data_IF_333177996845
#
_entry.id   IF_333177996845
#
_cell.length_a   1.000
_cell.length_b   1.000
_cell.length_c   1.000
_cell.angle_alpha   90.00
_cell.angle_beta   90.00
_cell.angle_gamma   90.00
#
_symmetry.space_group_name_H-M   'P 1'
#
loop_
_entity.id
_entity.type
_entity.pdbx_description
1 polymer ?
#
# COMPACT_ATOMS: atom_id res chain seq x y z
N UNK A 1 -3.71 -6.91 8.01
CA UNK A 1 -2.55 -5.91 7.78
C UNK A 1 -1.91 -5.20 9.17
N UNK A 2 -3.05 -4.59 10.14
CA UNK A 2 -1.97 -4.02 10.81
C UNK A 2 -1.65 -4.95 11.67
N UNK A 3 -2.67 -6.21 12.41
CA UNK A 3 -1.70 -7.38 13.25
C UNK A 3 -0.45 -7.81 12.47
N UNK A 4 0.68 -7.82 13.42
CA UNK A 4 1.65 -8.32 12.47
C UNK A 4 2.54 -7.13 11.65
N UNK A 5 2.02 -6.19 11.37
CA UNK A 5 2.92 -5.22 10.56
C UNK A 5 3.21 -4.29 11.84
N UNK A 6 2.44 -3.55 12.15
CA UNK A 6 2.56 -2.66 13.46
C UNK A 6 2.61 -3.11 14.75
N UNK A 7 3.36 -2.72 15.22
CA UNK A 7 3.65 -3.16 16.90
C UNK A 7 2.58 -3.15 17.89
N UNK A 8 2.79 -3.35 18.97
CA UNK A 8 1.12 -3.99 19.66
C UNK A 8 0.54 -2.52 20.17
N UNK A 9 1.19 -1.94 20.43
CA UNK A 9 0.88 -0.33 21.33
C UNK A 9 0.60 0.60 20.41
N UNK A 10 0.81 0.35 18.88
CA UNK A 10 0.21 1.56 17.79
C UNK A 10 -0.64 0.66 16.80
N UNK A 11 -1.71 -0.27 17.32
CA UNK A 11 -2.34 -0.59 15.79
C UNK A 11 -3.39 -0.12 15.96
N UNK A 12 -4.05 -0.17 16.97
CA UNK A 12 -5.70 0.93 17.09
C UNK A 12 -5.30 2.08 16.66
N UNK A 13 -4.31 2.94 16.77
CA UNK A 13 -4.22 4.09 16.51
C UNK A 13 -4.19 3.67 14.90
N UNK A 14 -3.06 3.18 14.54
CA UNK A 14 -2.80 2.67 13.25
C UNK A 14 -4.18 2.55 12.18
N UNK A 15 -4.44 1.73 12.54
CA UNK A 15 -5.96 1.23 12.02
C UNK A 15 -7.61 1.51 11.91
N UNK A 16 -7.10 3.07 13.31
CA UNK A 16 -8.16 4.31 12.98
C UNK A 16 -7.95 5.43 11.97
N UNK A 17 -6.66 5.64 12.02
CA UNK A 17 -5.90 6.55 10.80
C UNK A 17 -6.01 6.36 9.65
N UNK A 18 -5.63 5.05 9.11
CA UNK A 18 -6.32 4.41 8.01
C UNK A 18 -7.81 4.31 7.45
N UNK A 19 -8.29 3.92 8.51
CA UNK A 19 -9.91 4.27 7.79
C UNK A 19 -10.26 5.69 8.03
N UNK A 20 -9.95 7.13 8.54
CA UNK A 20 -10.14 8.21 8.17
C UNK A 20 -9.17 8.85 7.49
N UNK A 21 -8.31 8.34 6.66
CA UNK A 21 -7.34 8.73 5.75
C UNK A 21 -7.33 7.92 4.07
N UNK A 22 -7.67 6.87 3.85
CA UNK A 22 -8.00 6.07 3.11
C UNK A 22 -9.38 6.45 1.85
N UNK A 23 -9.70 7.27 1.15
CA UNK A 23 -11.11 7.32 0.27
C UNK A 23 -11.20 6.40 -0.83
N UNK A 24 -12.04 5.82 -0.62
CA UNK A 24 -12.92 5.40 -1.91
C UNK A 24 -13.43 6.22 -2.74
N UNK A 25 -13.10 6.57 -3.82
CA UNK A 25 -13.96 7.99 -4.33
C UNK A 25 -15.13 7.70 -4.74
N UNK A 26 -16.23 8.40 -4.57
CA UNK A 26 -17.41 8.57 -5.40
C UNK A 26 -17.72 10.39 -5.17
N UNK A 27 -19.24 10.45 -5.27
CA UNK A 27 -19.53 11.83 -5.51
C UNK A 27 -19.48 12.57 -4.06
N UNK A 28 -19.91 11.99 -2.65
CA UNK A 28 -19.33 12.49 -1.37
C UNK A 28 -18.07 12.28 -1.09
N UNK A 29 -17.34 11.11 -1.22
CA UNK A 29 -16.04 10.95 -0.62
C UNK A 29 -14.73 11.52 -1.62
N UNK A 30 -15.61 12.18 -2.76
CA UNK A 30 -14.25 12.66 -3.34
C UNK A 30 -14.42 14.17 -2.88
N UNK A 31 -15.72 14.89 -2.66
CA UNK A 31 -15.85 16.45 -1.79
C UNK A 31 -14.99 16.31 -0.52
N UNK A 32 -15.25 15.08 -0.09
CA UNK A 32 -14.88 14.80 1.37
C UNK A 32 -13.26 14.84 1.05
N UNK A 33 -12.77 13.84 0.21
CA UNK A 33 -11.23 13.97 0.15
C UNK A 33 -10.39 15.26 -0.37
N UNK A 34 -11.47 16.24 -1.18
CA UNK A 34 -10.82 17.43 -2.11
C UNK A 34 -10.69 18.78 -0.26
N UNK A 35 -11.54 18.43 0.45
CA UNK A 35 -11.64 19.34 1.96
C UNK A 35 -10.21 19.09 2.48
N UNK A 36 -10.42 17.44 2.64
CA UNK A 36 -9.22 16.77 3.66
C UNK A 36 -7.98 17.12 3.14
N UNK A 37 -7.74 17.26 1.69
CA UNK A 37 -6.65 17.27 1.09
C UNK A 37 -6.14 19.38 1.21
N UNK A 38 -7.01 19.96 0.75
CA UNK A 38 -7.72 21.36 0.67
C UNK A 38 -6.89 22.03 2.47
N UNK A 39 -6.73 20.76 3.20
CA UNK A 39 -6.76 21.59 4.82
C UNK A 39 -4.86 21.26 4.63
N UNK A 40 -4.82 20.76 3.93
CA UNK A 40 -2.98 20.39 3.82
C UNK A 40 -1.80 20.97 3.48
N UNK A 41 -2.32 22.46 2.79
CA UNK A 41 -2.17 23.51 1.85
C UNK A 41 -0.94 22.92 0.90
N UNK A 42 -1.99 21.86 0.19
CA UNK A 42 -0.96 21.21 -1.11
C UNK A 42 -1.79 21.02 -1.85
N UNK A 43 -2.64 22.29 -2.47
CA UNK A 43 -3.38 21.99 -3.36
C UNK A 43 -3.15 21.39 -4.59
N UNK A 44 -2.32 21.28 -4.99
CA UNK A 44 -1.73 20.06 -6.12
C UNK A 44 -2.68 18.94 -6.25
N UNK A 45 -2.80 18.52 -4.57
CA UNK A 45 -2.94 17.10 -4.75
C UNK A 45 -4.39 17.04 -4.78
N UNK A 46 -5.41 17.74 -4.01
CA UNK A 46 -6.78 18.13 -4.50
C UNK A 46 -6.98 18.03 -5.47
N UNK A 47 -6.41 18.90 -6.62
CA UNK A 47 -6.82 19.17 -7.86
C UNK A 47 -6.49 17.65 -8.68
N UNK A 48 -5.73 16.44 -8.27
CA UNK A 48 -5.61 15.30 -8.67
C UNK A 48 -6.52 14.15 -8.54
N UNK A 49 -6.72 14.88 -7.48
CA UNK A 49 -8.36 13.51 -6.49
C UNK A 49 -9.46 14.15 -7.64
N UNK A 50 -9.69 15.10 -7.63
CA UNK A 50 -10.80 15.93 -8.89
C UNK A 50 -10.71 14.85 -10.19
N UNK A 51 -9.02 15.22 -10.55
CA UNK A 51 -9.10 14.36 -11.96
C UNK A 51 -8.95 12.39 -12.26
N UNK A 52 -8.83 12.27 -10.80
CA UNK A 52 -8.62 10.49 -10.49
C UNK A 52 -10.15 10.49 -10.89
N UNK A 53 -11.00 11.26 -9.81
CA UNK A 53 -12.49 10.37 -9.81
C UNK A 53 -13.03 11.12 -11.56
N UNK A 54 -12.82 12.03 -12.28
CA UNK A 54 -13.75 12.29 -13.18
C UNK A 54 -12.72 11.46 -14.42
N UNK A 55 -11.76 10.77 -14.54
CA UNK A 55 -11.06 10.17 -15.66
C UNK A 55 -12.09 8.88 -15.38
N UNK A 56 -12.63 8.49 -14.68
CA UNK A 56 -13.56 7.47 -14.41
C UNK A 56 -14.99 8.18 -15.56
N UNK A 57 -14.98 8.39 -15.53
CA UNK A 57 -16.81 9.09 -16.12
C UNK A 57 -16.38 10.07 -17.56
N UNK A 58 -15.03 9.56 -18.34
CA UNK A 58 -14.29 10.05 -19.40
C UNK A 58 -14.23 11.64 -19.45
N UNK A 59 -14.66 12.75 -17.78
CA UNK A 59 -14.49 13.83 -17.92
C UNK A 59 -12.91 14.36 -18.03
N UNK A 60 -11.83 13.85 -17.99
CA UNK A 60 -10.68 14.25 -17.78
C UNK A 60 -9.78 14.84 -19.12
N UNK A 61 -9.04 16.08 -19.01
CA UNK A 61 -8.61 16.98 -19.81
C UNK A 61 -8.41 15.75 -20.76
N UNK A 62 -8.39 16.18 -22.79
CA UNK A 62 -7.41 14.85 -23.77
C UNK A 62 -6.08 15.49 -23.23
N UNK A 63 -5.34 14.40 -23.40
CA UNK A 63 -3.78 13.88 -23.12
C UNK A 63 -3.41 13.65 -21.83
N UNK A 64 -3.88 14.27 -20.55
CA UNK A 64 -3.98 13.46 -18.79
C UNK A 64 -3.72 12.22 -19.04
N UNK A 65 -3.32 11.42 -18.66
CA UNK A 65 -3.19 10.26 -18.95
C UNK A 65 -2.85 9.86 -17.07
N UNK A 66 -3.71 9.54 -16.31
CA UNK A 66 -3.83 9.25 -15.14
C UNK A 66 -3.75 7.42 -15.58
N UNK A 67 -2.58 6.85 -15.58
CA UNK A 67 -2.36 5.46 -15.72
C UNK A 67 -2.51 4.95 -14.43
N UNK A 68 -3.30 5.58 -13.08
CA UNK A 68 -2.75 5.08 -11.63
C UNK A 68 -4.33 4.92 -10.74
N UNK A 69 -4.37 3.94 -10.21
CA UNK A 69 -6.00 3.08 -9.98
C UNK A 69 -6.20 3.64 -8.18
N UNK A 70 -4.75 4.37 -7.93
CA UNK A 70 -5.22 4.81 -6.44
C UNK A 70 -3.66 6.03 -6.59
N UNK A 71 -4.13 6.75 -5.68
CA UNK A 71 -3.12 8.15 -5.63
C UNK A 71 -3.06 8.09 -3.87
N UNK A 72 -1.83 8.22 -3.55
CA UNK A 72 -1.07 8.44 -1.86
C UNK A 72 -0.01 9.21 -1.97
N UNK A 73 -0.30 10.59 -1.64
CA UNK A 73 0.39 11.33 -1.39
C UNK A 73 0.29 12.43 -0.13
N UNK A 74 1.22 11.79 0.81
CA UNK A 74 1.55 12.58 2.45
C UNK A 74 0.32 11.67 3.51
N UNK A 75 -0.76 12.53 3.71
CA UNK A 75 -1.28 12.35 4.62
C UNK A 75 -2.75 11.65 4.16
N UNK A 76 -2.93 11.69 3.00
CA UNK A 76 -4.20 11.24 2.37
C UNK A 76 -3.86 9.57 1.06
N UNK A 77 -4.99 9.10 0.86
CA UNK A 77 -4.79 7.78 -0.09
C UNK A 77 -6.22 8.04 -0.51
N UNK A 78 -6.06 7.92 -1.83
CA UNK A 78 -7.62 8.11 -2.80
C UNK A 78 -7.21 6.58 -3.66
N UNK A 79 -8.42 6.07 -3.75
CA UNK A 79 -8.79 5.24 -4.52
C UNK A 79 -9.80 5.35 -5.50
N UNK A 80 -9.28 5.28 -7.12
CA UNK A 80 -10.31 5.25 -8.40
C UNK A 80 -11.61 4.38 -8.04
N UNK A 81 -13.07 4.71 -8.35
CA UNK A 81 -14.41 4.12 -7.99
C UNK A 81 -13.77 2.30 -9.04
N UNK A 82 -13.48 2.57 -10.03
CA UNK A 82 -13.44 1.75 -11.31
C UNK A 82 -12.12 0.80 -10.56
N UNK A 83 -11.27 0.98 -10.26
CA UNK A 83 -10.19 -0.43 -9.02
C UNK A 83 -11.02 -1.15 -8.73
N UNK A 84 -12.08 -0.74 -7.68
CA UNK A 84 -12.79 -1.72 -7.33
C UNK A 84 -13.54 -3.21 -8.20
N UNK A 85 -13.19 -2.54 -9.33
CA UNK A 85 -14.19 -3.20 -10.67
C UNK A 85 -13.04 -4.58 -11.01
N UNK A 86 -12.22 -4.15 -10.56
CA UNK A 86 -10.86 -5.11 -11.22
C UNK A 86 -11.12 -6.25 -11.19
N UNK A 87 -11.28 -7.38 -12.21
CA UNK A 87 -11.34 -8.45 -12.77
C UNK A 87 -9.84 -9.90 -11.74
N UNK A 88 -8.75 -9.16 -11.34
CA UNK A 88 -7.54 -9.53 -10.80
C UNK A 88 -7.70 -10.18 -9.66
N UNK A 89 -7.94 -11.29 -8.92
CA UNK A 89 -8.43 -11.66 -8.17
C UNK A 89 -7.32 -11.24 -7.23
N UNK A 90 -6.16 -10.67 -7.20
CA UNK A 90 -5.67 -10.81 -6.41
C UNK A 90 -5.07 -8.91 -5.95
N UNK A 91 -6.01 -8.24 -6.71
CA UNK A 91 -5.57 -6.81 -6.49
C UNK A 91 -6.87 -6.62 -5.25
N UNK A 92 -6.41 -5.10 -4.56
CA UNK A 92 -7.21 -4.41 -3.52
C UNK A 92 -5.95 -3.14 -3.11
N UNK A 93 -6.82 -2.36 -3.90
CA UNK A 93 -6.10 -1.12 -4.49
C UNK A 93 -6.01 -0.47 -3.04
N UNK A 94 -7.10 -0.59 -1.78
CA UNK A 94 -7.50 0.48 -1.07
C UNK A 94 -5.93 -0.06 -0.04
N UNK A 95 -6.00 -1.89 0.21
CA UNK A 95 -4.74 -2.08 0.82
C UNK A 95 -3.46 -1.98 0.30
N UNK A 96 -3.29 -1.43 -1.25
CA UNK A 96 -2.06 -0.68 -1.66
C UNK A 96 -1.70 0.65 -1.32
N UNK A 97 -3.01 1.50 -1.33
CA UNK A 97 -2.86 2.58 -0.73
C UNK A 97 -2.78 2.92 0.73
N UNK A 98 -2.91 2.05 1.42
CA UNK A 98 -3.46 1.95 3.41
C UNK A 98 -2.01 1.41 3.35
N UNK A 99 -1.16 1.01 2.66
CA UNK A 99 0.60 0.45 3.07
C UNK A 99 1.28 1.52 3.07
N UNK A 100 0.77 2.48 1.69
CA UNK A 100 1.74 3.82 1.62
C UNK A 100 1.69 4.42 2.44
N UNK A 101 0.57 4.94 3.08
CA UNK A 101 0.12 5.45 4.10
C UNK A 101 1.05 5.27 5.65
N UNK A 102 0.97 3.88 5.73
CA UNK A 102 1.94 3.28 7.20
C UNK A 102 3.17 3.91 6.71
N UNK A 103 3.96 4.41 5.48
CA UNK A 103 4.89 4.83 5.34
C UNK A 103 5.03 6.37 5.56
N UNK A 104 3.68 7.11 4.77
CA UNK A 104 3.47 8.73 5.43
C UNK A 104 3.24 9.13 6.68
N UNK A 105 2.67 8.26 7.49
CA UNK A 105 2.13 8.71 8.75
C UNK A 105 3.02 8.49 10.07
N UNK A 106 3.39 9.86 11.03
CA UNK A 106 4.33 9.68 11.90
C UNK A 106 3.15 9.82 13.26
N UNK A 107 3.67 8.72 13.75
CA UNK A 107 3.26 7.88 14.96
C UNK A 107 3.16 9.19 16.48
N UNK A 108 4.22 9.54 15.94
CA UNK A 108 4.50 10.96 17.05
C UNK A 108 3.16 11.95 16.84
N UNK A 109 2.68 12.35 15.79
CA UNK A 109 1.53 13.42 15.55
C UNK A 109 0.32 12.85 15.85
N UNK A 110 -0.09 11.62 16.47
CA UNK A 110 -0.88 10.69 17.06
C UNK A 110 -0.75 10.72 18.69
N UNK A 111 0.32 11.27 19.20
CA UNK A 111 0.15 11.17 20.82
C UNK A 111 1.06 9.78 20.78
N UNK A 112 1.87 9.16 20.12
CA UNK A 112 2.11 7.83 20.45
C UNK A 112 3.90 7.89 20.36
N UNK A 113 4.33 7.15 21.76
CA UNK A 113 5.92 7.33 21.87
C UNK A 113 6.87 6.80 20.82
N UNK A 114 7.86 6.98 20.29
CA UNK A 114 8.64 6.69 19.16
C UNK A 114 9.97 6.45 20.02
N UNK A 115 10.35 5.01 19.50
CA UNK A 115 12.12 5.29 19.60
C UNK A 115 12.89 5.47 18.59
N UNK A 116 13.87 6.06 19.31
CA UNK A 116 15.25 6.21 18.38
C UNK A 116 15.05 6.06 17.24
N UNK A 117 15.02 6.34 16.11
CA UNK A 117 15.07 5.98 14.17
C UNK A 117 13.80 5.21 14.26
N UNK A 118 12.81 5.46 14.73
CA UNK A 118 11.27 4.62 14.37
C UNK A 118 10.27 6.08 13.85
N UNK A 119 10.53 6.88 12.91
CA UNK A 119 10.09 7.66 12.40
C UNK A 119 8.47 8.14 11.70
N UNK A 120 8.33 6.59 11.63
CA UNK A 120 6.93 6.33 10.86
C UNK A 120 6.25 4.59 11.70
N UNK A 121 5.41 4.50 11.47
CA UNK A 121 4.54 3.03 11.44
C UNK A 121 5.38 2.09 10.93
N UNK A 122 5.48 2.19 9.67
CA UNK A 122 6.58 1.35 9.18
C UNK A 122 7.52 2.05 8.63
N UNK A 123 9.57 1.60 8.78
CA UNK A 123 10.07 2.71 8.11
C UNK A 123 10.87 1.56 7.25
N UNK A 124 9.72 1.50 6.17
CA UNK A 124 10.44 1.25 4.55
C UNK A 124 10.94 2.42 3.75
N UNK A 125 12.13 1.96 3.73
CA UNK A 125 12.78 2.46 2.28
C UNK A 125 12.03 3.13 1.03
N UNK A 126 12.06 4.39 0.53
CA UNK A 126 11.22 5.08 -0.75
C UNK A 126 11.38 3.77 -1.90
N UNK A 127 12.68 3.88 -2.30
CA UNK A 127 12.48 2.33 -3.17
C UNK A 127 11.90 1.26 -3.45
N UNK A 128 11.47 1.34 -2.29
CA UNK A 128 10.91 -0.47 -1.46
C UNK A 128 9.26 0.07 -1.25
N UNK A 129 8.68 0.95 -1.22
CA UNK A 129 7.38 0.85 -0.92
C UNK A 129 6.93 0.60 -1.74
N UNK A 130 6.65 0.45 -3.09
CA UNK A 130 5.93 0.26 -3.98
C UNK A 130 5.38 -1.20 -4.03
N UNK A 131 7.20 -1.82 -3.81
CA UNK A 131 7.04 -3.31 -3.74
C UNK A 131 6.32 -4.10 -2.29
N UNK A 132 6.69 -3.30 -1.55
CA UNK A 132 5.58 -3.59 0.11
C UNK A 132 4.48 -3.26 0.20
N UNK A 133 3.76 -2.47 -1.03
CA UNK A 133 2.50 -2.23 -1.08
C UNK A 133 1.42 -3.10 -1.72
N UNK A 134 2.28 -3.88 -3.26
CA UNK A 134 1.63 -4.90 -4.16
C UNK A 134 1.62 -6.11 -3.06
N UNK A 135 2.69 -6.03 -2.10
CA UNK A 135 3.38 -7.68 -1.65
C UNK A 135 2.39 -7.81 -0.19
N UNK A 136 1.86 -6.43 0.56
CA UNK A 136 0.34 -6.28 1.17
C UNK A 136 -0.88 -6.51 0.47
N UNK A 137 -1.05 -5.64 -0.68
CA UNK A 137 -2.12 -6.34 -1.72
C UNK A 137 -2.58 -7.61 -1.97
N UNK A 138 -1.23 -8.36 -2.73
CA UNK A 138 -1.54 -9.99 -3.01
C UNK A 138 -2.12 -10.58 -2.05
N UNK A 139 -1.11 -10.49 -0.60
CA UNK A 139 -1.42 -11.48 0.39
C UNK A 139 -2.44 -10.96 1.33
N UNK A 140 -3.26 -9.84 1.21
CA UNK A 140 -4.27 -9.67 1.78
C UNK A 140 -5.51 -10.61 1.01
N UNK A 141 -5.64 -10.60 -0.18
CA UNK A 141 -6.45 -11.61 -0.73
C UNK A 141 -5.94 -13.01 -0.75
N UNK A 142 -5.09 -13.14 -0.79
CA UNK A 142 -4.59 -14.85 -0.12
C UNK A 142 -5.10 -15.07 1.11
N UNK A 143 -4.95 -13.84 2.58
CA UNK A 143 -5.69 -14.09 3.54
C UNK A 143 -7.24 -14.51 3.83
N UNK A 144 -8.02 -14.05 2.58
CA UNK A 144 -9.81 -14.17 2.41
C UNK A 144 -9.68 -15.46 1.77
N UNK A 145 -9.08 -16.38 1.51
CA UNK A 145 -9.28 -17.68 0.99
C UNK A 145 -9.21 -18.41 2.63
N UNK A 146 -10.34 -19.47 2.85
CA UNK A 146 -10.86 -20.20 3.58
C UNK A 146 -9.90 -21.08 4.70
N UNK A 147 -8.77 -21.49 4.03
CA UNK A 147 -7.88 -22.41 4.77
C UNK A 147 -6.80 -22.06 3.85
N UNK A 148 -5.69 -23.05 5.09
CA UNK A 148 -4.23 -22.79 4.69
C UNK A 148 -3.74 -23.60 3.45
N UNK A 149 -4.51 -25.00 2.80
CA UNK A 149 -4.27 -25.49 1.42
C UNK A 149 -4.61 -24.49 0.23
N UNK A 150 -5.92 -23.87 0.54
CA UNK A 150 -6.50 -23.23 -0.62
C UNK A 150 -5.42 -21.85 -0.67
N UNK A 151 -5.39 -21.11 0.51
CA UNK A 151 -4.04 -20.06 0.31
C UNK A 151 -2.44 -20.29 -0.40
N UNK A 152 -1.86 -21.84 -0.05
CA UNK A 152 -0.83 -21.83 -0.41
C UNK A 152 -0.92 -21.81 -2.47
N UNK A 153 -2.07 -22.79 -2.47
CA UNK A 153 -2.15 -22.97 -4.08
C UNK A 153 -2.49 -21.62 -4.47
N UNK A 154 -3.55 -20.72 -4.67
CA UNK A 154 -3.37 -19.50 -4.61
C UNK A 154 -2.66 -18.45 -5.11
N UNK A 155 -1.66 -18.72 -3.36
CA UNK A 155 -0.22 -18.03 -3.70
C UNK A 155 0.27 -18.32 -4.82
N UNK A 156 0.52 -19.53 -5.23
CA UNK A 156 1.59 -20.14 -6.23
C UNK A 156 0.90 -19.93 -7.35
N UNK A 157 0.01 -19.50 -7.53
CA UNK A 157 -1.00 -18.86 -8.36
C UNK A 157 -0.31 -17.99 -8.85
N UNK A 158 0.08 -17.00 -8.28
CA UNK A 158 0.12 -15.36 -8.67
C UNK A 158 0.72 -15.03 -9.62
N UNK A 159 1.74 -15.16 -9.78
CA UNK A 159 2.89 -14.90 -11.36
C UNK A 159 1.89 -14.77 -12.49
N UNK A 160 0.96 -16.10 -12.53
CA UNK A 160 -0.03 -16.14 -13.76
C UNK A 160 -0.97 -15.68 -14.18
N UNK A 161 -1.85 -15.71 -12.83
CA UNK A 161 -3.09 -14.98 -12.36
C UNK A 161 -2.91 -13.74 -12.33
N UNK A 162 -1.84 -13.28 -11.58
CA UNK A 162 -2.13 -11.70 -11.35
C UNK A 162 -2.01 -10.51 -12.41
N UNK A 163 -2.85 -10.14 -13.16
CA UNK A 163 -2.78 -9.34 -13.63
C UNK A 163 -2.86 -8.05 -14.21
N UNK A 164 -2.73 -7.38 -12.91
CA UNK A 164 -2.99 -5.68 -12.27
C UNK A 164 -1.42 -5.27 -11.61
N UNK A 165 -0.86 -6.08 -11.48
CA UNK A 165 0.79 -5.90 -10.55
C UNK A 165 1.83 -6.01 -11.84
N UNK A 166 3.13 -5.30 -11.74
CA UNK A 166 4.67 -4.97 -12.54
C UNK A 166 4.14 -6.48 -13.18
N UNK A 167 5.04 -6.30 -14.34
CA UNK A 167 5.28 -7.11 -15.79
C UNK A 167 6.32 -8.14 -14.57
N UNK A 168 6.53 -9.87 -15.17
CA UNK A 168 7.17 -10.82 -14.31
C UNK A 168 8.89 -10.10 -14.35
N UNK A 169 9.62 -9.46 -15.38
CA UNK A 169 10.38 -9.02 -15.64
C UNK A 169 10.57 -7.75 -14.69
N UNK A 170 9.15 -7.22 -14.20
CA UNK A 170 9.82 -5.49 -14.17
C UNK A 170 9.40 -6.23 -12.01
N UNK A 171 9.36 -7.08 -11.57
CA UNK A 171 9.24 -7.42 -10.38
C UNK A 171 7.74 -8.28 -9.52
N UNK A 172 7.30 -9.06 -10.61
CA UNK A 172 6.03 -10.05 -10.02
C UNK A 172 7.12 -10.86 -9.54
N UNK A 173 7.98 -11.24 -10.11
CA UNK A 173 8.27 -12.69 -9.35
C UNK A 173 9.15 -12.25 -7.82
N UNK A 174 9.43 -11.41 -7.81
CA UNK A 174 9.70 -10.84 -5.94
C UNK A 174 8.64 -11.00 -5.31
N UNK A 175 7.74 -9.92 -5.75
CA UNK A 175 6.07 -10.15 -4.91
C UNK A 175 5.71 -11.46 -4.78
N UNK A 176 5.37 -12.72 -5.93
CA UNK A 176 5.03 -13.76 -5.88
C UNK A 176 5.93 -14.50 -4.44
N UNK A 177 7.04 -14.35 -4.40
CA UNK A 177 7.84 -15.09 -3.65
C UNK A 177 8.05 -14.47 -2.09
N UNK A 178 7.85 -13.38 -2.21
CA UNK A 178 7.61 -12.80 -0.78
C UNK A 178 5.95 -13.26 -0.43
N UNK A 179 4.90 -13.36 -0.98
CA UNK A 179 3.96 -13.52 -0.88
C UNK A 179 3.49 -15.02 -0.52
N UNK A 180 4.52 -15.81 -1.05
CA UNK A 180 4.10 -17.22 -0.86
C UNK A 180 4.98 -17.61 0.56
N UNK A 181 6.07 -16.74 0.66
CA UNK A 181 7.22 -17.02 1.93
C UNK A 181 6.12 -16.90 3.31
N UNK A 182 5.19 -15.54 2.71
CA UNK A 182 4.07 -14.93 3.88
C UNK A 182 3.54 -15.95 4.37
N UNK A 183 2.44 -16.69 3.64
CA UNK A 183 1.61 -17.74 3.23
C UNK A 183 2.15 -18.93 4.26
N UNK A 184 3.52 -19.29 3.59
CA UNK A 184 4.33 -20.29 4.41
C UNK A 184 4.15 -20.15 6.09
N UNK A 185 4.03 -18.84 6.19
CA UNK A 185 4.42 -18.31 7.73
C UNK A 185 3.35 -18.64 8.49
N UNK A 186 3.41 -18.32 9.37
CA UNK A 186 2.50 -18.63 11.29
C UNK A 186 2.19 -16.85 10.87
N UNK A 187 2.90 -16.48 10.63
CA UNK A 187 2.78 -14.85 11.03
C UNK A 187 3.33 -14.11 9.54
N UNK A 188 2.66 -14.18 8.33
CA UNK A 188 2.88 -13.68 6.93
C UNK A 188 3.28 -12.10 7.33
N UNK A 189 3.03 -11.60 7.75
CA UNK A 189 2.80 -9.66 8.13
C UNK A 189 4.24 -9.89 8.33
N UNK A 190 4.50 -10.57 9.42
CA UNK A 190 5.56 -10.19 10.22
C UNK A 190 6.81 -10.41 9.22
N UNK A 191 6.67 -11.61 8.22
CA UNK A 191 7.75 -11.71 7.51
C UNK A 191 7.80 -10.66 5.91
N UNK A 192 6.41 -10.20 5.92
CA UNK A 192 6.66 -9.04 4.62
C UNK A 192 7.13 -7.92 5.39
N UNK A 193 7.25 -7.05 6.34
CA UNK A 193 7.93 -6.33 7.01
C UNK A 193 9.30 -6.44 7.13
N UNK A 194 8.94 -7.49 8.24
CA UNK A 194 10.98 -8.16 7.69
C UNK A 194 11.97 -8.62 6.57
N UNK A 195 10.97 -8.56 5.65
CA UNK A 195 11.83 -8.91 4.41
C UNK A 195 12.50 -7.29 3.92
N UNK A 196 11.20 -6.45 3.30
CA UNK A 196 11.40 -5.01 3.29
C UNK A 196 12.58 -4.43 4.05
N UNK A 197 12.10 -4.76 5.46
CA UNK A 197 13.30 -3.80 6.79
C UNK A 197 14.74 -5.05 6.02
N UNK A 198 14.63 -5.49 6.00
CA UNK A 198 15.63 -6.54 5.58
C UNK A 198 16.77 -5.77 4.81
N UNK A 199 16.48 -5.52 3.29
CA UNK A 199 16.79 -5.24 2.07
C UNK A 199 17.44 -3.94 2.41
N UNK A 200 16.82 -3.09 3.19
CA UNK A 200 17.72 -1.74 3.81
C UNK A 200 19.00 -2.06 4.06
N UNK A 201 19.24 -3.04 5.41
CA UNK A 201 20.26 -3.40 6.04
C UNK A 201 21.63 -3.86 5.19
N UNK A 202 20.87 -4.41 4.46
CA UNK A 202 22.13 -5.29 3.13
C UNK A 202 22.35 -4.37 2.00
N UNK A 203 21.83 -3.17 2.02
CA UNK A 203 21.96 -2.59 1.07
C UNK A 203 22.91 -1.19 1.40
N UNK A 204 22.62 -1.13 2.82
CA UNK A 204 23.42 0.24 4.11
C UNK A 204 24.83 -0.49 3.85
N UNK A 205 24.88 -1.37 4.15
CA UNK A 205 26.38 -2.06 4.25
C UNK A 205 27.30 -1.88 2.87
N UNK A 206 26.92 -2.07 1.52
CA UNK A 206 27.52 -2.17 0.43
C UNK A 206 27.47 -0.91 -0.02
N UNK A 207 26.87 0.57 0.85
CA UNK A 207 27.48 1.66 0.40
C UNK A 207 28.35 2.64 1.89
N UNK A 208 28.64 1.53 2.78
CA UNK A 208 29.28 1.52 4.09
C UNK A 208 30.89 1.17 3.27
N UNK A 209 30.79 0.57 2.17
CA UNK A 209 31.92 -0.63 2.18
C UNK A 209 33.03 0.15 0.50
N UNK A 210 32.55 2.07 0.32
CA UNK A 210 33.46 2.36 -0.80
C UNK A 210 34.08 3.45 0.37
N UNK A 211 35.99 3.03 0.77
CA UNK A 211 36.93 3.70 1.65
C UNK A 211 38.02 4.29 0.32
#
# INVERSE_FOLDING_TARGET
MVDGLIQPDWREVALRELGLRVFVLNHETTLAAMEAEMSTTWIGEAWQVLWLYFHDYGLAPRGLKLGMDGLSAGAFAHVKPSAQKKADPYCDVVIHEAAHLLHYLKPENFGLTVRRGQERFLDVRFDSRELFAFVCEAYSNVLKRPDRKVRLAFAERFVKDGTSFPKPEDGREQIAELVLAATRARNGWAVIREAVVEQRRLRGRHVGRVS
#
